data_IF_988124073955
#
_entry.id   IF_988124073955
#
_cell.length_a   1.000
_cell.length_b   1.000
_cell.length_c   1.000
_cell.angle_alpha   90.00
_cell.angle_beta   90.00
_cell.angle_gamma   90.00
#
_symmetry.space_group_name_H-M   'P 1'
#
loop_
_entity.id
_entity.type
_entity.pdbx_description
1 polymer ?
#
# COMPACT_ATOMS: atom_id res chain seq x y z
N UNK A 1 -12.67 -7.70 8.14
CA UNK A 1 -11.94 -9.01 6.97
C UNK A 1 -10.48 -8.39 7.12
N UNK A 2 -9.82 -9.49 7.15
CA UNK A 2 -8.27 -9.23 6.64
C UNK A 2 -7.97 -9.68 5.42
N UNK A 3 -7.00 -9.21 4.91
CA UNK A 3 -6.43 -9.19 3.71
C UNK A 3 -5.26 -11.14 3.26
N UNK A 4 -6.03 -11.75 2.41
CA UNK A 4 -5.31 -12.77 1.44
C UNK A 4 -4.14 -13.41 2.21
N UNK A 5 -3.06 -11.95 1.94
CA UNK A 5 -1.82 -11.83 2.38
C UNK A 5 -1.51 -12.08 3.81
N UNK A 6 -2.33 -11.93 5.02
CA UNK A 6 -2.69 -12.02 6.30
C UNK A 6 -2.57 -13.39 6.99
N UNK A 7 -3.63 -13.99 5.94
CA UNK A 7 -4.30 -14.89 6.62
C UNK A 7 -3.04 -16.27 7.33
N UNK A 8 -2.01 -16.57 6.47
CA UNK A 8 -1.18 -17.61 7.10
C UNK A 8 -0.37 -17.00 8.27
N UNK A 9 0.34 -15.91 8.56
CA UNK A 9 0.53 -14.60 9.40
C UNK A 9 -0.08 -14.77 10.51
N UNK A 10 -1.38 -13.99 10.87
CA UNK A 10 -2.20 -13.91 11.38
C UNK A 10 -2.79 -16.20 12.14
N UNK A 11 -3.02 -16.65 11.26
CA UNK A 11 -2.94 -17.97 11.78
C UNK A 11 -1.46 -18.64 12.88
N UNK A 12 -0.67 -18.31 12.10
CA UNK A 12 0.75 -18.67 13.05
C UNK A 12 0.84 -17.94 14.05
N UNK A 13 0.81 -16.60 14.38
CA UNK A 13 0.97 -15.75 14.84
C UNK A 13 -0.59 -16.18 16.52
N UNK A 14 -1.39 -16.44 15.93
CA UNK A 14 -2.54 -17.42 16.85
C UNK A 14 -1.98 -18.13 17.57
N UNK A 15 -1.27 -19.25 17.32
CA UNK A 15 -0.77 -20.82 17.33
C UNK A 15 0.45 -20.43 18.24
N UNK A 16 1.33 -19.56 17.59
CA UNK A 16 2.63 -19.47 18.74
C UNK A 16 2.14 -18.59 20.06
N UNK A 17 0.87 -17.68 19.97
CA UNK A 17 0.80 -16.88 20.85
C UNK A 17 -0.09 -17.41 22.15
N UNK A 18 -0.69 -18.47 21.46
CA UNK A 18 -1.63 -19.69 22.23
C UNK A 18 -0.90 -19.95 23.13
N UNK A 19 0.59 -20.90 22.29
CA UNK A 19 1.25 -21.74 22.68
C UNK A 19 2.40 -21.46 23.85
N UNK A 20 2.85 -20.06 23.84
CA UNK A 20 3.28 -19.12 24.76
C UNK A 20 2.40 -19.27 25.63
N UNK A 21 1.16 -18.85 25.68
CA UNK A 21 0.44 -18.43 26.90
C UNK A 21 0.35 -19.71 28.21
N UNK A 22 0.16 -20.79 27.08
CA UNK A 22 -0.53 -22.16 27.65
C UNK A 22 1.34 -22.26 28.61
N UNK A 23 2.15 -22.04 27.66
CA UNK A 23 4.21 -22.26 28.48
C UNK A 23 3.91 -21.15 29.98
N UNK A 24 3.57 -20.01 29.77
CA UNK A 24 3.79 -19.48 30.44
C UNK A 24 3.03 -19.72 32.20
N UNK A 25 1.35 -20.05 31.83
CA UNK A 25 0.67 -20.72 32.45
C UNK A 25 0.85 -21.74 33.28
N UNK A 26 1.76 -22.73 32.54
CA UNK A 26 2.65 -23.84 33.09
C UNK A 26 3.63 -23.53 34.22
N UNK A 27 4.25 -22.64 33.71
CA UNK A 27 5.63 -21.90 34.18
C UNK A 27 5.98 -21.30 35.51
N UNK A 28 4.33 -20.22 35.27
CA UNK A 28 4.95 -18.90 36.19
C UNK A 28 4.00 -19.08 37.46
N UNK A 29 4.35 -19.10 38.49
CA UNK A 29 3.76 -19.09 39.65
C UNK A 29 3.48 -17.82 40.25
N UNK A 30 4.17 -16.55 39.62
CA UNK A 30 3.60 -15.19 39.76
C UNK A 30 3.02 -14.81 38.97
N UNK A 31 1.44 -14.60 39.35
CA UNK A 31 0.05 -13.89 38.52
C UNK A 31 0.75 -12.86 37.98
N UNK A 32 0.91 -11.81 38.65
CA UNK A 32 2.00 -10.53 38.17
C UNK A 32 2.50 -10.73 36.29
N UNK A 33 3.51 -11.32 36.41
CA UNK A 33 4.48 -12.12 35.30
C UNK A 33 3.67 -12.77 34.05
N UNK A 34 2.31 -13.36 34.71
CA UNK A 34 1.88 -14.18 33.76
C UNK A 34 1.09 -13.06 33.41
N UNK A 35 0.26 -12.35 33.85
CA UNK A 35 -0.72 -11.14 33.24
C UNK A 35 0.21 -10.51 32.00
N UNK A 36 1.22 -9.88 32.82
CA UNK A 36 2.06 -9.20 31.75
C UNK A 36 2.45 -9.77 30.61
N UNK A 37 2.83 -10.82 30.57
CA UNK A 37 3.39 -11.75 29.76
C UNK A 37 2.31 -11.46 28.28
N UNK A 38 0.79 -12.13 29.09
CA UNK A 38 -0.15 -12.15 28.45
C UNK A 38 -0.95 -11.21 27.59
N UNK A 39 -0.93 -9.70 28.45
CA UNK A 39 -0.84 -8.76 27.79
C UNK A 39 0.08 -7.47 26.71
N UNK A 40 1.02 -8.09 26.83
CA UNK A 40 1.93 -7.87 25.93
C UNK A 40 1.65 -9.25 24.71
N UNK A 41 1.63 -9.83 24.75
CA UNK A 41 1.28 -11.18 23.48
C UNK A 41 -0.05 -10.45 23.29
N UNK A 42 -1.19 -10.43 23.74
CA UNK A 42 -2.08 -10.03 23.23
C UNK A 42 -2.16 -8.52 22.51
N UNK A 43 -1.56 -7.39 22.54
CA UNK A 43 -0.93 -6.08 22.16
C UNK A 43 -0.24 -6.57 20.82
N UNK A 44 0.54 -7.39 20.84
CA UNK A 44 1.51 -7.74 19.56
C UNK A 44 0.46 -8.43 18.32
N UNK A 45 -0.97 -9.40 19.13
CA UNK A 45 -1.47 -10.02 18.36
C UNK A 45 -2.31 -8.98 17.47
N UNK A 46 -2.88 -8.09 18.73
CA UNK A 46 -3.80 -6.71 18.27
C UNK A 46 -2.97 -6.03 17.22
N UNK A 47 -1.57 -5.81 16.79
CA UNK A 47 -0.97 -5.30 15.95
C UNK A 47 -0.74 -5.65 14.69
N UNK A 48 -0.52 -7.40 14.77
CA UNK A 48 -0.62 -8.12 13.70
C UNK A 48 -1.58 -8.44 13.55
N UNK A 49 -2.86 -8.16 13.73
CA UNK A 49 -4.25 -8.28 12.74
C UNK A 49 -4.34 -6.98 12.42
N UNK A 50 -4.16 -5.96 13.20
CA UNK A 50 -4.97 -4.37 12.64
C UNK A 50 -3.52 -3.66 11.45
N UNK A 51 -2.19 -4.39 11.47
CA UNK A 51 -1.80 -4.24 9.99
C UNK A 51 -2.17 -5.20 8.92
N UNK A 52 -2.70 -6.47 9.02
CA UNK A 52 -3.22 -7.41 8.15
C UNK A 52 -4.83 -6.87 8.02
N UNK A 53 -5.56 -5.84 8.15
CA UNK A 53 -6.83 -5.56 8.02
C UNK A 53 -6.87 -5.24 6.51
N UNK A 54 -8.05 -5.38 6.22
CA UNK A 54 -8.58 -5.05 4.46
C UNK A 54 -10.34 -4.85 4.97
N UNK A 55 -10.41 -3.46 5.15
CA UNK A 55 -11.90 -3.18 5.26
C UNK A 55 -12.40 -3.05 4.18
N UNK A 56 -13.79 -3.23 4.01
CA UNK A 56 -14.65 -3.26 2.95
C UNK A 56 -14.30 -1.49 2.81
N UNK A 57 -14.52 -1.38 1.08
CA UNK A 57 -14.75 -0.25 0.96
C UNK A 57 -15.30 -0.08 -0.70
N UNK A 58 -16.50 1.08 -0.88
CA UNK A 58 -17.04 0.91 -1.85
C UNK A 58 -15.95 2.18 -2.80
N UNK A 59 -15.64 1.86 -4.01
CA UNK A 59 -15.10 2.66 -5.03
C UNK A 59 -16.02 3.97 -5.78
N UNK A 60 -15.88 4.70 -5.83
CA UNK A 60 -16.96 5.56 -6.86
C UNK A 60 -17.27 4.98 -8.45
N UNK A 61 -16.19 4.64 -8.84
CA UNK A 61 -16.19 3.29 -10.01
C UNK A 61 -16.87 3.81 -11.34
N UNK A 62 -16.06 5.36 -11.41
CA UNK A 62 -16.20 6.33 -12.42
C UNK A 62 -14.93 6.90 -12.75
N UNK A 63 -15.24 6.67 -14.13
CA UNK A 63 -14.07 7.15 -15.30
C UNK A 63 -13.31 8.64 -15.03
N UNK A 64 -13.94 8.97 -14.93
CA UNK A 64 -13.96 10.94 -14.58
C UNK A 64 -12.93 10.86 -13.17
N UNK A 65 -13.07 10.13 -12.26
CA UNK A 65 -11.90 10.51 -11.39
C UNK A 65 -11.00 9.44 -10.94
N UNK A 66 -9.97 9.89 -10.36
CA UNK A 66 -8.88 8.51 -10.38
C UNK A 66 -9.05 8.66 -8.17
N UNK A 67 -8.92 7.29 -7.59
CA UNK A 67 -8.36 7.14 -6.51
C UNK A 67 -7.38 6.82 -5.90
N UNK A 68 -7.47 7.13 -4.38
CA UNK A 68 -6.22 7.02 -3.80
C UNK A 68 -5.71 5.73 -3.78
N UNK A 69 -4.92 5.32 -4.68
CA UNK A 69 -4.35 3.80 -4.36
C UNK A 69 -4.31 2.99 -2.97
N UNK A 70 -3.98 4.16 -1.62
CA UNK A 70 -3.50 3.68 -0.82
C UNK A 70 -3.54 4.34 -0.11
N UNK A 71 -3.94 3.94 1.44
CA UNK A 71 -4.17 5.10 2.82
C UNK A 71 -3.07 5.96 2.92
N UNK A 72 -3.42 7.00 3.36
CA UNK A 72 -2.11 7.70 4.14
C UNK A 72 -1.87 9.28 3.80
N UNK A 73 -1.06 9.53 3.78
CA UNK A 73 -0.63 11.45 3.53
C UNK A 73 0.32 11.64 2.37
N UNK A 74 -0.64 12.55 1.51
CA UNK A 74 0.35 12.87 0.45
C UNK A 74 1.23 13.82 0.87
N UNK A 75 1.94 13.43 0.13
CA UNK A 75 3.82 14.37 0.74
C UNK A 75 4.69 14.67 -0.37
N UNK A 76 4.18 14.14 -1.78
CA UNK A 76 4.57 15.00 -2.72
C UNK A 76 3.96 15.22 -3.88
N UNK A 77 4.02 16.56 -4.26
CA UNK A 77 3.05 16.97 -5.27
C UNK A 77 4.37 17.33 -6.22
N UNK A 78 4.43 17.27 -7.70
CA UNK A 78 5.93 17.69 -8.18
C UNK A 78 5.70 17.33 -9.82
N UNK A 79 6.31 18.18 -10.66
CA UNK A 79 6.63 17.77 -11.54
C UNK A 79 7.64 16.81 -11.85
N UNK A 80 8.09 15.80 -12.51
CA UNK A 80 9.20 14.78 -13.02
C UNK A 80 9.35 14.22 -13.98
N UNK A 81 10.33 13.87 -14.43
CA UNK A 81 11.18 13.16 -15.56
C UNK A 81 10.64 12.05 -15.24
N UNK A 82 9.70 10.87 -15.81
CA UNK A 82 9.38 9.38 -15.67
C UNK A 82 10.29 8.55 -16.73
N UNK A 83 11.36 7.90 -16.35
CA UNK A 83 12.44 7.66 -17.22
C UNK A 83 12.02 6.31 -17.60
N UNK A 84 10.73 5.85 -17.02
CA UNK A 84 10.67 4.14 -17.59
C UNK A 84 10.19 3.46 -18.70
N UNK A 85 8.72 4.17 -18.41
CA UNK A 85 7.78 3.94 -19.51
C UNK A 85 7.21 5.29 -20.00
N UNK A 86 6.94 5.98 -19.43
CA UNK A 86 6.94 7.69 -20.40
C UNK A 86 8.00 8.43 -21.11
N UNK A 87 9.30 8.84 -20.79
CA UNK A 87 10.35 9.24 -20.73
C UNK A 87 9.70 10.02 -21.50
N UNK A 88 9.20 11.11 -20.43
CA UNK A 88 8.37 12.68 -20.47
C UNK A 88 8.40 13.11 -19.11
N UNK A 89 8.01 14.36 -19.11
CA UNK A 89 7.67 14.78 -17.37
C UNK A 89 6.07 14.45 -17.24
N UNK A 90 5.91 13.90 -15.84
CA UNK A 90 4.71 13.78 -15.43
C UNK A 90 4.52 14.70 -14.09
N UNK A 91 3.04 15.17 -14.15
CA UNK A 91 2.62 15.16 -12.29
C UNK A 91 2.69 13.66 -11.51
N UNK A 92 3.98 14.09 -10.29
CA UNK A 92 3.93 13.06 -9.68
C UNK A 92 3.00 13.19 -8.16
N UNK A 93 2.39 12.53 -7.94
CA UNK A 93 1.45 12.82 -6.31
C UNK A 93 1.71 11.33 -6.02
N UNK A 94 2.35 11.65 -4.66
CA UNK A 94 3.19 10.31 -3.88
C UNK A 94 2.16 10.36 -2.58
N UNK A 95 1.68 9.22 -2.00
CA UNK A 95 0.90 9.29 -0.69
C UNK A 95 2.02 7.83 0.09
N UNK A 96 2.62 8.78 1.22
CA UNK A 96 3.07 7.72 2.37
C UNK A 96 2.10 7.17 3.44
N UNK A 97 2.38 6.12 3.64
CA UNK A 97 1.43 5.04 4.39
C UNK A 97 2.65 4.31 5.18
N UNK A 98 1.81 5.04 6.84
CA UNK A 98 2.66 4.80 8.05
C UNK A 98 2.20 3.40 8.25
N UNK A 99 3.04 2.83 9.35
CA UNK A 99 2.55 0.84 10.28
C UNK A 99 1.54 1.15 9.68
N UNK A 100 0.56 2.29 10.86
CA UNK A 100 -1.19 1.98 11.32
C UNK A 100 -1.94 2.11 10.08
N UNK A 101 -1.85 2.69 8.87
CA UNK A 101 -2.53 2.66 7.80
C UNK A 101 -2.53 0.98 7.30
N UNK A 102 -3.43 0.96 6.58
CA UNK A 102 -3.88 -0.73 5.46
C UNK A 102 -2.99 -0.51 4.00
N UNK A 103 -2.75 -1.59 4.70
CA UNK A 103 -1.05 -1.77 3.79
C UNK A 103 -1.76 -1.88 2.03
N UNK A 104 -3.00 -2.61 1.92
CA UNK A 104 -3.86 -2.81 0.57
C UNK A 104 -3.66 -2.16 -0.36
N UNK A 105 -2.77 -2.21 -1.28
CA UNK A 105 -2.86 -1.12 -2.54
C UNK A 105 -4.13 -1.64 -3.24
N UNK A 106 -4.33 -0.38 -3.85
CA UNK A 106 -5.75 -0.77 -4.81
C UNK A 106 -5.35 0.29 -6.21
N UNK A 107 -6.14 -0.33 -7.00
CA UNK A 107 -6.51 0.58 -8.53
C UNK A 107 -6.25 1.91 -8.43
N UNK A 108 -5.85 2.66 -9.02
CA UNK A 108 -6.40 4.44 -9.09
C UNK A 108 -7.58 4.58 -9.82
N UNK A 109 -7.31 3.94 -11.38
CA UNK A 109 -8.63 3.71 -11.83
C UNK A 109 -8.94 2.78 -12.85
N UNK A 110 -10.08 1.98 -13.37
CA UNK A 110 -10.29 0.98 -14.00
C UNK A 110 -9.66 1.24 -15.31
N UNK A 111 -9.62 -0.07 -16.21
CA UNK A 111 -9.02 0.06 -17.45
C UNK A 111 -8.27 -1.28 -17.70
N UNK A 112 -6.93 -1.29 -19.00
CA UNK A 112 -6.16 -2.11 -19.10
C UNK A 112 -5.21 -2.38 -18.80
N UNK A 113 -4.36 -3.43 -17.98
CA UNK A 113 -3.09 -3.28 -17.60
C UNK A 113 -1.92 -3.06 -18.66
N UNK A 114 -1.53 -1.87 -19.04
CA UNK A 114 -0.64 -2.02 -20.43
C UNK A 114 1.02 -2.06 -19.83
N UNK A 115 1.00 -1.62 -18.75
CA UNK A 115 2.43 -2.54 -18.45
C UNK A 115 2.92 -2.76 -16.92
N UNK A 116 3.17 -3.85 -16.59
CA UNK A 116 3.86 -4.43 -15.27
C UNK A 116 4.97 -4.88 -14.98
N UNK A 117 6.17 -4.58 -14.47
CA UNK A 117 7.32 -4.54 -14.23
C UNK A 117 7.64 -4.43 -12.56
N UNK A 118 8.41 -5.68 -11.47
CA UNK A 118 8.96 -5.60 -10.92
C UNK A 118 10.56 -5.18 -11.07
N UNK A 119 10.37 -4.67 -9.86
CA UNK A 119 11.97 -4.00 -9.80
C UNK A 119 12.93 -4.50 -8.45
N UNK A 120 13.97 -5.22 -8.75
CA UNK A 120 14.74 -5.53 -7.32
C UNK A 120 15.56 -4.43 -6.57
N UNK A 121 15.68 -3.70 -5.60
CA UNK A 121 16.64 -2.71 -5.26
C UNK A 121 17.24 -2.66 -3.52
N UNK A 122 17.81 -1.55 -3.19
CA UNK A 122 17.72 -1.38 -1.47
C UNK A 122 16.35 -0.93 -1.11
N UNK A 123 16.86 -0.94 0.48
CA UNK A 123 15.96 -0.75 1.30
C UNK A 123 16.04 0.63 2.13
N UNK A 124 16.09 1.67 1.62
CA UNK A 124 15.99 2.39 1.99
C UNK A 124 14.97 3.11 2.30
N UNK A 125 14.94 3.91 3.45
CA UNK A 125 13.56 5.01 4.33
C UNK A 125 12.91 5.72 3.01
N UNK A 126 11.60 5.27 3.20
CA UNK A 126 10.71 5.51 2.03
C UNK A 126 10.58 7.10 1.69
N UNK A 127 11.00 7.83 2.70
CA UNK A 127 10.85 9.35 2.57
C UNK A 127 11.95 9.96 2.17
N UNK A 128 13.18 9.00 1.73
CA UNK A 128 14.46 8.98 1.45
C UNK A 128 14.09 9.67 -0.24
N UNK A 129 14.62 10.73 -0.86
CA UNK A 129 14.45 11.17 -2.39
C UNK A 129 14.48 10.08 -3.49
N UNK A 130 15.72 9.27 -3.56
CA UNK A 130 16.07 8.27 -4.15
C UNK A 130 15.22 7.14 -4.42
N UNK A 131 14.22 7.28 -2.72
CA UNK A 131 13.79 5.69 -2.79
C UNK A 131 12.76 4.88 -3.72
N UNK A 132 12.34 6.49 -4.71
CA UNK A 132 11.49 5.77 -5.78
C UNK A 132 12.17 4.91 -7.15
N UNK A 133 14.04 5.23 -6.76
CA UNK A 133 14.63 4.81 -8.33
C UNK A 133 15.61 3.68 -7.65
N UNK A 134 15.78 3.57 -6.30
CA UNK A 134 16.66 2.60 -5.51
C UNK A 134 16.29 1.74 -4.84
N UNK A 135 14.99 2.00 -4.70
CA UNK A 135 14.77 0.97 -3.31
C UNK A 135 13.72 -0.21 -4.49
N UNK A 136 13.47 -1.33 -3.88
CA UNK A 136 12.57 -2.86 -4.31
C UNK A 136 11.08 -1.69 -4.67
N UNK A 137 11.08 -1.65 -5.88
CA UNK A 137 9.67 -1.03 -6.54
C UNK A 137 8.95 -2.33 -7.64
N UNK A 138 7.63 -2.29 -7.65
CA UNK A 138 6.98 -2.13 -9.35
C UNK A 138 6.52 -1.53 -9.40
N UNK A 139 6.13 -1.09 -11.19
CA UNK A 139 5.38 -0.24 -12.15
C UNK A 139 4.88 -0.73 -12.76
N UNK A 140 3.60 -0.31 -12.30
CA UNK A 140 2.27 -0.61 -13.29
C UNK A 140 1.54 0.35 -14.08
N UNK A 141 1.07 0.23 -15.45
CA UNK A 141 0.61 1.14 -15.67
C UNK A 141 -0.89 0.85 -16.13
N UNK A 142 -1.99 1.56 -15.87
CA UNK A 142 -3.44 1.09 -16.37
C UNK A 142 -3.92 2.05 -17.28
N UNK A 143 -3.93 1.50 -18.50
CA UNK A 143 -4.88 2.95 -19.53
C UNK A 143 -5.96 2.77 -19.00
N UNK A 144 -6.33 3.83 -18.95
CA UNK A 144 -8.07 4.21 -18.51
C UNK A 144 -8.44 5.15 -19.66
N UNK A 145 -10.05 5.15 -19.87
CA UNK A 145 -10.88 6.15 -20.58
C UNK A 145 -10.79 7.14 -20.85
N UNK A 146 -10.39 8.03 -19.46
CA UNK A 146 -10.49 9.53 -19.42
C UNK A 146 -9.05 10.31 -19.38
N UNK A 147 -8.15 9.64 -18.39
CA UNK A 147 -6.79 9.81 -18.17
C UNK A 147 -5.58 9.69 -19.28
N UNK A 148 -6.56 8.74 -20.06
CA UNK A 148 -5.41 7.92 -20.38
C UNK A 148 -4.53 6.84 -19.53
N UNK A 149 -2.83 6.51 -20.18
CA UNK A 149 -1.71 6.19 -19.02
C UNK A 149 -1.56 6.51 -17.67
N UNK A 150 -1.87 5.84 -16.65
CA UNK A 150 -2.08 6.04 -15.08
C UNK A 150 -0.85 5.37 -14.78
N UNK A 151 0.03 5.52 -14.39
CA UNK A 151 1.34 4.88 -13.84
C UNK A 151 1.10 4.78 -12.40
N UNK A 152 1.43 3.99 -11.79
CA UNK A 152 1.46 3.80 -10.43
C UNK A 152 2.97 3.17 -10.04
N UNK A 153 3.49 3.62 -8.73
CA UNK A 153 4.72 2.51 -7.89
C UNK A 153 4.30 2.31 -6.84
N UNK A 154 4.70 1.13 -6.81
CA UNK A 154 4.94 0.43 -5.35
C UNK A 154 6.31 0.44 -4.64
N UNK A 155 6.75 1.07 -3.20
CA UNK A 155 7.91 1.63 -3.23
C UNK A 155 8.15 0.85 -1.90
N UNK A 156 9.24 0.03 -1.59
CA UNK A 156 9.11 -0.98 -0.74
C UNK A 156 9.90 -0.07 0.43
N UNK A 157 9.68 0.44 1.60
CA UNK A 157 10.72 1.30 2.88
C UNK A 157 12.12 0.17 3.52
N UNK A 158 12.40 0.97 4.53
CA UNK A 158 13.75 -0.15 5.12
C UNK A 158 13.31 -1.24 5.86
N UNK A 159 11.89 -1.38 5.99
CA UNK A 159 11.56 -2.58 7.01
C UNK A 159 10.65 -3.19 6.07
N UNK A 160 10.32 -2.88 4.67
CA UNK A 160 9.29 -3.77 3.81
C UNK A 160 10.34 -4.58 2.80
N UNK A 161 9.74 -5.94 3.11
CA UNK A 161 10.75 -6.78 2.25
C UNK A 161 10.15 -7.85 1.49
N UNK A 162 8.48 -7.08 0.77
CA UNK A 162 7.99 -8.17 -0.35
C UNK A 162 7.20 -6.87 -0.74
N UNK A 163 7.17 -6.48 -1.96
CA UNK A 163 5.97 -6.02 -2.57
C UNK A 163 5.18 -7.18 -3.11
N UNK A 164 4.14 -7.44 -3.09
CA UNK A 164 3.09 -8.28 -3.92
C UNK A 164 2.08 -7.21 -5.12
N UNK A 165 2.22 -7.80 -6.05
CA UNK A 165 1.87 -6.85 -6.99
C UNK A 165 1.18 -8.19 -7.81
N UNK A 166 -0.58 -7.99 -8.29
CA UNK A 166 -1.57 -8.30 -8.74
C UNK A 166 -1.48 -8.48 -10.01
N UNK A 167 -0.91 -7.47 -10.90
CA UNK A 167 -1.21 -6.76 -12.27
C UNK A 167 -0.14 -7.42 -12.93
N UNK A 168 -1.07 -8.59 -14.07
CA UNK A 168 -0.83 -8.81 -15.26
C UNK A 168 -1.23 -7.95 -16.24
N UNK A 169 -0.19 -8.04 -17.76
CA UNK A 169 -0.53 -7.22 -18.59
C UNK A 169 -1.37 -8.08 -19.52
N UNK A 170 -2.48 -7.28 -20.15
CA UNK A 170 -3.24 -7.03 -20.87
C UNK A 170 -4.68 -7.22 -20.01
N UNK A 171 -4.46 -7.57 -18.41
CA UNK A 171 -5.71 -7.44 -17.63
C UNK A 171 -6.52 -6.60 -17.52
N UNK A 172 -7.88 -6.90 -17.38
CA UNK A 172 -8.76 -5.61 -17.20
C UNK A 172 -9.42 -5.54 -15.76
N UNK A 173 -8.93 -4.49 -15.50
CA UNK A 173 -9.33 -3.66 -14.15
C UNK A 173 -10.24 -2.99 -13.88
N UNK A 174 -10.88 -3.29 -12.37
CA UNK A 174 -12.26 -2.01 -11.82
C UNK A 174 -11.23 -1.18 -10.70
N UNK A 175 -11.96 -0.14 -10.98
CA UNK A 175 -11.02 1.17 -10.07
C UNK A 175 -11.54 0.93 -8.59
N UNK A 176 -10.67 0.48 -7.50
CA UNK A 176 -10.43 0.35 -6.09
C UNK A 176 -10.42 -1.41 -5.71
N UNK A 177 -10.23 -1.83 -6.42
CA UNK A 177 -10.11 -3.20 -6.88
C UNK A 177 -8.92 -3.56 -6.28
N UNK A 178 -8.12 -4.18 -4.89
CA UNK A 178 -7.43 -4.69 -4.15
C UNK A 178 -6.31 -5.00 -5.78
N UNK A 179 -5.14 -4.09 -5.97
CA UNK A 179 -3.89 -4.17 -6.81
C UNK A 179 -3.03 -4.87 -6.22
N UNK A 180 -2.64 -4.81 -4.62
CA UNK A 180 -1.45 -5.89 -4.04
C UNK A 180 -1.52 -5.53 -2.50
N UNK A 181 -0.19 -5.81 -2.24
CA UNK A 181 0.26 -5.41 -0.50
C UNK A 181 1.52 -5.02 -0.54
N UNK A 182 2.06 -4.23 0.22
CA UNK A 182 3.01 -3.63 0.66
C UNK A 182 2.98 -3.93 1.76
N UNK A 183 4.48 -4.54 2.20
CA UNK A 183 4.72 -4.39 3.93
C UNK A 183 5.28 -3.54 4.60
N UNK A 184 4.78 -3.08 5.90
CA UNK A 184 5.55 -1.99 6.57
C UNK A 184 6.51 -0.33 6.00
N UNK A 185 5.71 0.33 6.18
CA UNK A 185 6.15 1.82 5.91
C UNK A 185 6.23 1.85 4.30
N UNK A 186 5.51 1.91 4.10
CA UNK A 186 5.78 2.32 2.18
C UNK A 186 5.08 3.42 1.24
N UNK A 187 5.74 3.75 0.31
CA UNK A 187 4.97 4.66 -0.41
C UNK A 187 4.50 4.66 -1.88
N UNK A 188 3.87 5.04 -1.98
CA UNK A 188 3.18 4.84 -3.70
C UNK A 188 3.06 6.44 -4.30
N UNK A 189 3.27 6.13 -5.81
CA UNK A 189 3.37 7.04 -6.58
C UNK A 189 2.32 7.32 -7.40
N UNK A 190 1.86 7.87 -7.90
CA UNK A 190 1.29 7.86 -9.29
C UNK A 190 1.90 9.03 -9.80
N UNK A 191 2.03 8.82 -11.11
CA UNK A 191 2.25 9.50 -12.45
C UNK A 191 1.29 9.74 -13.07
N UNK A 192 0.72 11.45 -13.62
CA UNK A 192 -0.27 11.51 -14.05
C UNK A 192 -0.02 12.54 -15.50
N UNK A 193 -0.72 12.90 -16.32
CA UNK A 193 -0.58 13.98 -17.63
C UNK A 193 -0.02 15.41 -16.73
N UNK A 194 1.03 16.23 -17.21
CA UNK A 194 0.90 17.52 -16.89
C UNK A 194 -0.59 18.20 -17.07
N UNK A 195 -0.98 19.05 -15.98
CA UNK A 195 -2.07 19.86 -16.23
C UNK A 195 -3.53 19.44 -15.53
N UNK A 196 -3.07 17.71 -15.11
CA UNK A 196 -4.26 16.80 -14.23
C UNK A 196 -4.60 18.05 -13.47
N UNK A 197 -6.06 18.14 -13.33
CA UNK A 197 -6.48 18.92 -11.89
C UNK A 197 -6.53 17.38 -10.71
N UNK A 198 -6.05 18.32 -9.97
CA UNK A 198 -5.48 17.27 -8.42
C UNK A 198 -6.43 17.93 -7.89
N UNK A 199 -7.89 17.29 -7.13
CA UNK A 199 -8.63 17.31 -5.59
C UNK A 199 -7.96 17.17 -4.42
N UNK A 200 -6.18 16.56 -4.08
CA UNK A 200 -5.75 16.50 -3.28
C UNK A 200 -5.00 18.19 -2.70
N UNK A 201 -4.19 18.37 -1.89
CA UNK A 201 -2.89 19.02 -1.76
C UNK A 201 -1.54 18.40 -0.87
N UNK A 202 -1.07 18.79 -0.75
CA UNK A 202 0.09 18.20 0.22
C UNK A 202 0.11 18.20 1.26
N UNK A 203 0.27 17.44 2.36
CA UNK A 203 -0.41 16.93 3.58
C UNK A 203 -1.86 16.50 3.98
N UNK A 204 -2.23 16.39 2.76
CA UNK A 204 -3.69 15.72 2.81
C UNK A 204 -3.80 13.95 3.43
N UNK A 205 -4.80 14.00 3.93
CA UNK A 205 -5.11 12.44 4.39
C UNK A 205 -6.03 12.12 3.44
N UNK A 206 -5.37 10.84 2.77
CA UNK A 206 -6.36 9.99 1.99
C UNK A 206 -6.56 8.74 2.31
N UNK A 207 -7.30 8.46 1.76
CA UNK A 207 -8.27 6.45 2.19
C UNK A 207 -8.00 6.11 0.79
N UNK A 208 -7.34 4.75 0.81
CA UNK A 208 -7.32 3.88 -0.69
C UNK A 208 -8.89 3.72 -1.06
N UNK A 209 -8.79 3.35 -2.49
CA UNK A 209 -10.40 3.18 -3.06
C UNK A 209 -11.28 4.61 -2.85
N UNK A 210 -11.34 5.24 -1.97
CA UNK A 210 -12.37 6.58 -1.30
C UNK A 210 -12.18 8.26 -1.65
N UNK A 211 -10.52 8.35 -1.26
CA UNK A 211 -10.56 9.90 -1.57
C UNK A 211 -9.97 9.97 -3.09
N UNK A 212 -10.92 10.94 -3.35
CA UNK A 212 -10.09 11.28 -4.97
C UNK A 212 -8.77 12.36 -4.98
N UNK A 213 -8.09 11.83 -5.97
CA UNK A 213 -6.84 12.01 -5.86
C UNK A 213 -6.65 13.23 -7.39
N UNK A 214 -8.08 12.79 -8.68
CA UNK A 214 -7.91 13.98 -9.33
C UNK A 214 -9.44 13.54 -10.46
N UNK A 215 -9.76 14.56 -10.75
CA UNK A 215 -10.50 14.51 -11.72
C UNK A 215 -10.69 15.58 -13.25
N UNK A 216 -11.70 15.12 -14.47
CA UNK A 216 -11.81 16.03 -15.48
C UNK A 216 -13.03 16.13 -15.71
#
# INVERSE_FOLDING_TARGET
MFHKEGYKIIVISLVIFTGLILVANRFLDKNWLFYLIAIVLGVLLYLVLQFFRNPERTAPNDANVLTSPVDGKVVVIEEVYEAEYFKDKRLQVSVFMSPLNVHVTRYPGGGRIAYSKYHPGKYLVAWHPKSSTENERTTVVVNTDKFGDVLYRQIAGALAKRIINYAEEGQMVVQGDDSGFIRFGSRVDLYLPIGTKLDVKLNDVVKGAQSIIASI
#
